data_IF_499752986412
#
_entry.id   IF_499752986412
#
_cell.length_a   1.000
_cell.length_b   1.000
_cell.length_c   1.000
_cell.angle_alpha   90.00
_cell.angle_beta   90.00
_cell.angle_gamma   90.00
#
_symmetry.space_group_name_H-M   'P 1'
#
loop_
_entity.id
_entity.type
_entity.pdbx_description
1 polymer ?
#
# COMPACT_ATOMS: atom_id res chain seq x y z
N UNK A 1 23.02 21.96 28.55
CA UNK A 1 21.53 21.51 29.37
C UNK A 1 20.47 22.73 29.32
N UNK A 2 19.57 22.25 28.18
CA UNK A 2 18.28 23.42 27.57
C UNK A 2 17.18 21.95 28.29
N UNK A 3 16.72 22.52 29.38
CA UNK A 3 15.48 22.58 29.99
C UNK A 3 14.23 22.52 29.21
N UNK A 4 13.54 21.56 28.78
CA UNK A 4 12.70 21.99 27.86
C UNK A 4 10.98 21.92 28.64
N UNK A 5 10.53 22.65 29.33
CA UNK A 5 8.72 22.51 29.62
C UNK A 5 7.87 21.97 28.84
N UNK A 6 7.25 20.78 29.38
CA UNK A 6 6.40 19.49 28.91
C UNK A 6 4.87 21.14 29.32
N UNK A 7 4.15 21.16 28.32
CA UNK A 7 2.15 21.26 28.34
C UNK A 7 2.11 20.45 28.02
N UNK A 8 1.41 19.24 28.68
CA UNK A 8 0.32 18.54 28.49
C UNK A 8 -1.12 19.40 28.00
N UNK A 9 -1.82 18.94 27.31
CA UNK A 9 -3.46 19.33 26.81
C UNK A 9 -3.98 18.14 26.37
N UNK A 10 -5.37 17.49 27.26
CA UNK A 10 -6.02 16.63 27.42
C UNK A 10 -6.62 17.18 25.95
N UNK A 11 -6.89 16.02 25.21
CA UNK A 11 -7.81 15.83 23.90
C UNK A 11 -9.59 16.03 24.69
N UNK A 12 -10.29 17.32 23.87
CA UNK A 12 -11.22 17.70 23.74
C UNK A 12 -11.90 16.90 22.38
N UNK A 13 -13.01 16.13 22.13
CA UNK A 13 -13.51 15.74 20.73
C UNK A 13 -14.43 16.37 20.39
N UNK A 14 -14.50 17.22 19.24
CA UNK A 14 -15.33 18.18 18.70
C UNK A 14 -16.49 16.98 17.86
N UNK A 15 -17.29 16.93 17.88
CA UNK A 15 -18.24 16.14 16.86
C UNK A 15 -18.64 17.65 16.38
N UNK A 16 -18.06 18.02 15.45
CA UNK A 16 -18.52 18.67 14.23
C UNK A 16 -17.10 19.03 13.28
N UNK A 17 -16.53 18.16 12.20
CA UNK A 17 -16.11 18.95 11.17
C UNK A 17 -14.52 18.29 11.36
N UNK A 18 -14.29 17.18 9.92
CA UNK A 18 -13.37 16.68 9.95
C UNK A 18 -11.81 17.62 9.77
N UNK A 19 -11.25 17.33 10.76
CA UNK A 19 -9.87 17.83 10.16
C UNK A 19 -8.81 17.45 10.88
N UNK A 20 -8.59 16.01 10.57
CA UNK A 20 -6.94 15.63 10.84
C UNK A 20 -6.23 16.62 10.41
N UNK A 21 -5.83 16.56 12.21
CA UNK A 21 -4.38 17.82 12.18
C UNK A 21 -3.59 16.29 13.13
N UNK A 22 -2.85 15.67 12.46
CA UNK A 22 -1.93 14.83 12.60
C UNK A 22 -0.45 16.07 12.51
N UNK A 23 0.38 15.96 14.11
CA UNK A 23 1.59 16.57 14.41
C UNK A 23 2.62 15.61 14.35
N UNK A 24 3.68 15.64 13.81
CA UNK A 24 5.20 15.22 13.78
C UNK A 24 5.78 16.01 14.77
N UNK A 25 6.31 15.35 15.19
CA UNK A 25 7.58 15.45 16.10
C UNK A 25 8.77 14.97 16.04
N UNK A 26 9.84 15.91 15.96
CA UNK A 26 11.20 15.20 16.29
C UNK A 26 11.38 15.49 17.53
N UNK A 27 12.54 15.39 18.42
CA UNK A 27 13.44 14.28 18.35
C UNK A 27 13.50 14.01 19.91
N UNK A 28 13.28 12.20 20.77
CA UNK A 28 14.15 12.35 21.67
C UNK A 28 14.19 10.61 20.95
N UNK A 29 15.27 9.97 22.12
CA UNK A 29 16.19 8.50 22.50
C UNK A 29 15.05 8.14 23.21
N UNK A 30 14.64 6.44 22.46
CA UNK A 30 14.01 5.21 22.86
C UNK A 30 12.32 4.96 22.72
N UNK A 31 12.20 5.30 21.36
CA UNK A 31 11.03 5.13 20.91
C UNK A 31 11.72 4.64 19.33
N UNK A 32 11.47 3.25 18.58
CA UNK A 32 11.75 2.92 17.44
C UNK A 32 11.03 3.64 16.46
N UNK A 33 10.95 3.65 15.60
CA UNK A 33 10.79 5.10 14.83
C UNK A 33 9.94 4.30 12.79
N UNK A 34 8.94 4.76 12.33
CA UNK A 34 8.54 4.31 11.48
C UNK A 34 10.01 4.54 10.47
N UNK A 35 10.41 4.00 9.65
CA UNK A 35 11.75 4.46 8.87
C UNK A 35 11.34 5.53 7.29
N UNK A 36 11.89 6.21 6.97
CA UNK A 36 11.52 7.41 5.83
C UNK A 36 10.80 6.59 4.72
N UNK A 37 10.65 5.16 4.31
CA UNK A 37 10.02 4.13 3.59
C UNK A 37 8.79 3.88 3.43
N UNK A 38 7.80 4.11 4.59
CA UNK A 38 7.11 3.56 5.23
C UNK A 38 5.80 4.24 5.10
N UNK A 39 4.45 4.17 4.95
CA UNK A 39 3.26 4.71 4.77
C UNK A 39 2.01 4.28 5.49
N UNK A 40 1.56 5.20 6.02
CA UNK A 40 0.20 4.68 6.73
C UNK A 40 -0.37 5.06 6.28
N UNK A 41 -2.12 4.78 6.18
CA UNK A 41 -3.60 4.82 5.88
C UNK A 41 -3.81 4.88 6.69
N UNK A 42 -5.29 6.00 7.12
CA UNK A 42 -5.96 5.64 8.29
C UNK A 42 -7.22 5.67 7.21
N UNK A 43 -7.73 6.25 6.45
CA UNK A 43 -8.87 5.67 5.80
C UNK A 43 -8.66 4.45 4.61
N UNK A 44 -9.29 3.18 4.60
CA UNK A 44 -9.01 2.12 3.26
C UNK A 44 -9.28 2.62 2.28
N UNK A 45 -10.36 4.05 1.97
CA UNK A 45 -10.52 4.23 0.37
C UNK A 45 -9.38 4.84 0.17
N UNK A 46 -8.62 5.37 0.77
CA UNK A 46 -7.72 6.23 0.23
C UNK A 46 -6.11 5.19 -0.55
N UNK A 47 -6.54 3.67 -0.74
CA UNK A 47 -5.91 2.65 -1.22
C UNK A 47 -6.93 1.96 -1.86
N UNK A 48 -6.70 1.26 -2.68
CA UNK A 48 -6.83 0.42 -3.88
C UNK A 48 -5.91 -0.91 -4.33
N UNK A 49 -6.80 -1.80 -3.48
CA UNK A 49 -5.69 -3.07 -4.08
C UNK A 49 -5.52 -3.52 -5.44
N UNK A 50 -4.51 -2.83 -6.17
CA UNK A 50 -4.85 -3.47 -7.67
C UNK A 50 -4.25 -4.88 -7.86
N UNK A 51 -3.09 -5.31 -7.46
CA UNK A 51 -2.41 -6.61 -8.28
C UNK A 51 -1.98 -7.26 -6.65
N UNK A 52 -1.45 -8.82 -7.29
CA UNK A 52 -1.42 -9.37 -6.09
C UNK A 52 0.13 -10.02 -7.11
N UNK A 53 1.42 -9.96 -6.40
CA UNK A 53 2.39 -9.92 -7.23
C UNK A 53 3.03 -11.28 -6.27
N UNK A 54 2.80 -12.44 -6.69
CA UNK A 54 3.66 -13.55 -6.51
C UNK A 54 5.06 -13.52 -6.76
N UNK A 55 6.09 -14.02 -6.00
CA UNK A 55 7.57 -14.23 -5.91
C UNK A 55 7.99 -15.58 -6.04
N UNK A 56 9.63 -15.54 -6.18
CA UNK A 56 10.22 -17.23 -5.65
C UNK A 56 11.33 -16.61 -5.94
N UNK A 57 12.09 -17.19 -4.58
CA UNK A 57 13.37 -17.47 -4.71
C UNK A 57 13.59 -18.92 -5.84
N UNK A 58 14.35 -18.91 -6.44
CA UNK A 58 14.50 -19.85 -8.09
C UNK A 58 13.68 -21.45 -7.93
N UNK A 59 12.90 -21.97 -8.14
CA UNK A 59 12.42 -22.79 -9.08
C UNK A 59 10.78 -22.29 -9.62
N UNK A 60 10.69 -22.62 -10.77
CA UNK A 60 9.53 -22.52 -11.02
C UNK A 60 8.32 -23.57 -10.90
N UNK A 61 6.76 -23.13 -11.01
CA UNK A 61 5.92 -23.85 -11.25
C UNK A 61 5.01 -23.36 -11.25
N UNK A 62 3.79 -23.94 -12.64
CA UNK A 62 2.78 -23.36 -13.36
C UNK A 62 1.66 -23.97 -12.48
N UNK A 63 0.60 -22.69 -12.84
CA UNK A 63 -1.06 -23.18 -12.59
C UNK A 63 -1.77 -21.61 -13.14
N UNK A 64 -2.86 -22.36 -14.19
CA UNK A 64 -3.38 -20.84 -14.27
C UNK A 64 -5.08 -21.78 -13.66
N UNK A 65 -5.49 -20.86 -12.92
CA UNK A 65 -6.88 -21.28 -12.41
C UNK A 65 -7.45 -19.78 -12.83
N UNK A 66 -8.87 -19.87 -13.40
CA UNK A 66 -10.03 -18.93 -13.26
C UNK A 66 -11.06 -19.44 -12.61
N UNK A 67 -11.77 -18.43 -11.55
CA UNK A 67 -12.71 -19.05 -10.51
C UNK A 67 -13.77 -17.99 -10.98
N UNK A 68 -15.42 -18.52 -10.82
CA UNK A 68 -16.31 -18.20 -11.15
C UNK A 68 -17.09 -17.13 -10.18
N UNK A 69 -17.99 -16.14 -10.82
CA UNK A 69 -18.39 -14.59 -10.33
C UNK A 69 -18.21 -14.44 -8.86
N UNK A 70 -17.60 -13.70 -8.96
CA UNK A 70 -17.55 -13.20 -7.52
C UNK A 70 -18.10 -11.20 -7.82
N UNK A 71 -17.99 -10.76 -6.53
CA UNK A 71 -18.05 -8.90 -6.88
C UNK A 71 -17.07 -8.02 -7.61
N UNK A 72 -16.11 -8.82 -8.32
CA UNK A 72 -14.38 -8.34 -8.39
C UNK A 72 -14.27 -9.74 -9.32
N UNK A 73 -13.15 -8.91 -10.13
CA UNK A 73 -12.48 -10.04 -11.10
C UNK A 73 -10.95 -10.22 -10.81
N UNK A 74 -10.93 -11.38 -11.06
CA UNK A 74 -9.09 -11.44 -11.10
C UNK A 74 -8.45 -12.31 -12.11
N UNK A 75 -7.60 -11.71 -12.97
CA UNK A 75 -6.67 -11.88 -13.83
C UNK A 75 -5.40 -12.52 -13.29
N UNK A 76 -4.99 -13.54 -13.74
CA UNK A 76 -3.53 -14.42 -13.13
C UNK A 76 -3.45 -14.22 -14.89
N UNK A 77 -1.79 -13.69 -14.27
CA UNK A 77 -0.68 -13.31 -15.57
C UNK A 77 0.51 -13.69 -15.66
N UNK A 78 0.96 -14.28 -16.42
CA UNK A 78 2.73 -14.73 -16.18
C UNK A 78 3.36 -14.02 -16.98
N UNK A 79 4.73 -13.89 -16.58
CA UNK A 79 5.64 -13.31 -17.19
C UNK A 79 5.76 -14.00 -18.65
N UNK A 80 5.81 -12.96 -19.78
CA UNK A 80 5.88 -13.37 -21.09
C UNK A 80 7.23 -12.73 -21.89
N UNK A 81 7.66 -13.09 -22.64
CA UNK A 81 8.87 -12.60 -23.14
C UNK A 81 8.04 -12.06 -24.80
N UNK A 82 7.46 -12.34 -25.34
CA UNK A 82 6.19 -11.15 -26.19
C UNK A 82 5.42 -10.66 -25.58
N UNK A 83 5.58 -9.37 -26.95
CA UNK A 83 4.85 -8.06 -26.67
C UNK A 83 3.99 -7.99 -27.44
N UNK A 84 2.98 -8.06 -27.42
CA UNK A 84 1.57 -7.32 -28.02
C UNK A 84 1.28 -6.76 -27.90
N UNK A 85 1.25 -5.26 -28.19
CA UNK A 85 0.90 -3.69 -27.86
C UNK A 85 -0.90 -3.58 -27.99
N UNK A 86 -1.36 -4.68 -28.36
CA UNK A 86 -3.26 -4.60 -28.40
C UNK A 86 -3.39 -5.67 -27.17
N UNK A 87 -2.62 -6.33 -26.45
CA UNK A 87 -3.16 -7.58 -25.07
C UNK A 87 -2.77 -6.43 -23.92
N UNK A 88 -3.91 -5.70 -23.60
CA UNK A 88 -3.86 -4.42 -22.62
C UNK A 88 -3.48 -5.17 -21.32
N UNK A 89 -3.81 -7.00 -21.57
CA UNK A 89 -3.32 -7.63 -19.75
C UNK A 89 -1.54 -7.83 -19.90
N UNK A 90 -0.98 -7.14 -21.06
CA UNK A 90 0.28 -7.73 -20.42
C UNK A 90 1.14 -6.07 -20.10
N UNK A 91 0.40 -4.91 -20.18
CA UNK A 91 0.94 -3.92 -18.95
C UNK A 91 0.48 -4.36 -17.67
N UNK A 92 -0.56 -4.88 -17.47
CA UNK A 92 -0.88 -5.45 -16.01
C UNK A 92 0.04 -5.95 -15.51
N UNK A 93 0.64 -6.95 -16.34
CA UNK A 93 2.14 -8.08 -15.49
C UNK A 93 3.36 -6.92 -15.33
N UNK A 94 3.53 -5.98 -16.50
CA UNK A 94 4.82 -4.88 -16.90
C UNK A 94 4.88 -4.19 -15.73
N UNK A 95 3.49 -3.54 -15.18
CA UNK A 95 3.57 -2.31 -14.16
C UNK A 95 4.31 -2.65 -12.53
N UNK A 96 3.73 -3.98 -12.43
CA UNK A 96 4.07 -4.29 -11.01
C UNK A 96 5.08 -4.85 -10.99
N UNK A 97 5.79 -5.70 -11.98
CA UNK A 97 7.07 -6.58 -12.35
C UNK A 97 8.03 -5.27 -12.67
N UNK A 98 7.85 -3.92 -12.90
CA UNK A 98 8.72 -3.06 -13.16
C UNK A 98 9.45 -2.13 -11.58
N UNK A 99 7.83 -2.29 -10.99
CA UNK A 99 7.93 -1.69 -9.25
C UNK A 99 8.61 -2.61 -9.01
N UNK A 100 8.23 -3.84 -8.81
CA UNK A 100 9.11 -4.53 -7.75
C UNK A 100 9.97 -4.65 -8.01
N UNK A 101 10.74 -5.06 -9.24
CA UNK A 101 12.17 -4.75 -9.60
C UNK A 101 13.22 -3.69 -9.46
N UNK A 102 12.00 -2.61 -9.67
CA UNK A 102 12.80 -1.31 -9.13
C UNK A 102 13.30 -0.80 -8.33
N UNK A 103 12.78 -1.36 -6.97
CA UNK A 103 12.97 -0.91 -5.31
C UNK A 103 13.28 -2.47 -4.68
N UNK A 104 13.11 -3.59 -4.95
CA UNK A 104 13.57 -4.88 -4.83
C UNK A 104 15.08 -4.59 -4.85
N UNK A 105 15.98 -5.08 -3.86
CA UNK A 105 17.28 -4.93 -3.96
C UNK A 105 17.55 -6.51 -4.16
N UNK A 106 16.71 -7.21 -3.15
CA UNK A 106 17.43 -8.70 -3.42
C UNK A 106 16.86 -9.65 -4.53
N UNK A 107 17.58 -10.76 -5.28
CA UNK A 107 17.29 -11.30 -6.57
C UNK A 107 15.97 -12.23 -6.25
N UNK A 108 15.00 -11.67 -6.41
CA UNK A 108 13.46 -12.52 -6.13
C UNK A 108 13.43 -12.16 -7.83
N UNK A 109 12.69 -13.54 -8.25
CA UNK A 109 11.39 -13.31 -9.39
C UNK A 109 10.35 -13.20 -9.33
N UNK A 110 9.59 -12.47 -9.64
CA UNK A 110 8.19 -12.03 -10.02
C UNK A 110 7.93 -13.80 -10.88
N UNK A 111 6.81 -14.40 -10.35
CA UNK A 111 6.10 -15.34 -10.87
C UNK A 111 5.12 -15.29 -11.66
N UNK A 112 4.05 -14.52 -10.89
CA UNK A 112 2.69 -14.25 -11.32
C UNK A 112 2.43 -13.17 -10.78
N UNK A 113 1.35 -12.07 -11.66
CA UNK A 113 1.21 -10.87 -11.25
C UNK A 113 -0.52 -11.90 -11.11
N UNK A 114 -1.42 -10.98 -10.58
CA UNK A 114 -3.09 -11.37 -10.59
C UNK A 114 -3.17 -9.89 -10.32
N UNK A 115 -4.12 -9.46 -11.68
CA UNK A 115 -4.48 -8.15 -11.83
C UNK A 115 -5.58 -8.05 -11.39
N UNK A 116 -6.50 -6.95 -10.52
CA UNK A 116 -7.78 -7.28 -10.04
C UNK A 116 -8.26 -6.17 -10.35
N UNK A 117 -9.33 -6.40 -10.72
CA UNK A 117 -11.14 -5.82 -10.88
C UNK A 117 -11.85 -5.46 -9.94
N UNK A 118 -11.97 -4.24 -9.14
CA UNK A 118 -13.17 -4.36 -8.33
C UNK A 118 -13.96 -2.99 -7.90
N UNK A 119 -14.87 -2.95 -8.74
CA UNK A 119 -15.30 -1.92 -9.22
C UNK A 119 -15.95 -0.82 -7.62
N UNK A 120 -16.50 -1.50 -7.08
CA UNK A 120 -16.66 -0.82 -5.39
C UNK A 120 -15.62 -0.16 -5.00
N UNK A 121 -14.58 -0.81 -4.60
CA UNK A 121 -13.75 -0.26 -4.33
C UNK A 121 -12.57 0.72 -5.01
N UNK A 122 -12.88 0.39 -6.36
CA UNK A 122 -11.84 1.69 -7.58
C UNK A 122 -12.81 2.72 -7.19
N UNK A 123 -14.76 2.77 -7.45
CA UNK A 123 -15.18 3.90 -7.16
C UNK A 123 -15.20 4.66 -5.70
N UNK A 124 -14.77 4.28 -4.81
CA UNK A 124 -14.86 4.33 -3.72
C UNK A 124 -13.38 5.40 -3.62
N UNK A 125 -12.60 5.02 -4.23
CA UNK A 125 -11.06 5.56 -4.50
C UNK A 125 -10.84 6.68 -5.43
N UNK A 126 -11.81 6.79 -6.22
CA UNK A 126 -12.05 7.73 -7.34
C UNK A 126 -12.08 8.83 -7.03
N UNK A 127 -13.52 8.21 -5.32
CA UNK A 127 -13.80 9.69 -5.01
C UNK A 127 -13.28 10.55 -4.09
N UNK A 128 -12.45 9.48 -3.65
CA UNK A 128 -11.49 9.94 -2.58
C UNK A 128 -10.32 10.83 -3.34
N UNK A 129 -10.31 10.33 -4.31
CA UNK A 129 -9.04 11.01 -4.91
C UNK A 129 -9.48 12.38 -5.70
N UNK A 130 -10.78 12.81 -5.83
CA UNK A 130 -11.90 13.87 -6.25
C UNK A 130 -11.70 15.00 -4.90
N UNK A 131 -11.81 14.55 -3.74
CA UNK A 131 -11.98 15.39 -2.52
C UNK A 131 -10.66 15.59 -2.29
N UNK A 132 -9.46 14.81 -2.27
CA UNK A 132 -7.73 15.22 -2.59
C UNK A 132 -7.70 16.26 -3.59
N UNK A 133 -8.07 16.01 -4.58
CA UNK A 133 -7.61 17.01 -5.52
C UNK A 133 -8.40 18.49 -5.41
N UNK A 134 -9.54 18.38 -4.61
CA UNK A 134 -10.75 20.04 -4.71
C UNK A 134 -9.82 20.28 -3.47
N UNK A 135 -9.28 19.61 -2.87
CA UNK A 135 -8.78 19.98 -1.59
C UNK A 135 -7.09 20.47 -1.34
N UNK A 136 -6.28 20.03 -2.19
CA UNK A 136 -5.16 20.64 -2.05
C UNK A 136 -4.48 20.63 -3.89
N UNK A 137 -5.66 20.80 -4.36
CA UNK A 137 -5.08 20.86 -6.21
C UNK A 137 -4.48 19.80 -6.56
N UNK A 138 -4.59 19.45 -7.99
CA UNK A 138 -4.36 18.52 -9.19
C UNK A 138 -2.91 17.59 -9.09
N UNK A 139 -2.07 18.55 -8.89
CA UNK A 139 -0.92 17.96 -9.11
C UNK A 139 0.38 18.33 -7.72
N UNK A 140 -0.39 18.28 -6.87
CA UNK A 140 0.73 18.24 -5.52
C UNK A 140 0.78 17.05 -4.84
N UNK A 141 1.93 16.37 -4.44
CA UNK A 141 1.84 15.52 -3.95
C UNK A 141 1.37 14.73 -2.85
N UNK A 142 0.33 15.76 -2.41
CA UNK A 142 -0.21 14.68 -1.77
C UNK A 142 -1.61 14.20 -2.50
N UNK A 143 -1.94 14.52 -3.53
CA UNK A 143 -3.07 14.45 -4.43
C UNK A 143 -2.69 13.25 -5.78
N UNK A 144 -1.65 13.17 -5.50
CA UNK A 144 -1.24 12.27 -7.11
C UNK A 144 -0.90 10.77 -6.13
N UNK A 145 -2.09 9.69 -6.89
CA UNK A 145 -1.55 8.21 -6.46
C UNK A 145 0.03 7.87 -6.80
N UNK A 146 0.53 7.20 -5.74
CA UNK A 146 1.47 6.50 -6.03
C UNK A 146 1.16 5.10 -6.04
N UNK A 147 2.26 4.05 -5.98
CA UNK A 147 2.22 2.85 -5.77
C UNK A 147 3.27 2.27 -4.85
N UNK A 148 1.94 1.51 -3.41
CA UNK A 148 2.69 0.98 -2.76
C UNK A 148 2.76 -0.47 -2.27
N UNK A 149 3.88 -0.90 -1.72
CA UNK A 149 4.00 -2.62 -1.50
C UNK A 149 2.99 -2.83 -0.12
N UNK A 150 2.19 -3.71 0.30
CA UNK A 150 1.75 -4.18 1.42
C UNK A 150 2.00 -5.71 1.37
N UNK A 151 2.73 -6.13 2.83
CA UNK A 151 3.19 -7.81 2.76
C UNK A 151 1.75 -7.94 4.16
N UNK A 152 1.39 -9.41 4.31
CA UNK A 152 0.54 -10.24 4.78
C UNK A 152 0.88 -11.73 5.29
N UNK A 153 1.12 -11.60 6.57
CA UNK A 153 1.64 -13.02 7.63
C UNK A 153 0.51 -14.18 7.06
N UNK A 154 -0.74 -13.91 6.56
CA UNK A 154 -1.55 -14.73 6.30
C UNK A 154 -2.56 -14.84 5.32
N UNK A 155 -2.11 -15.73 4.15
CA UNK A 155 -2.63 -15.94 2.76
C UNK A 155 -4.08 -15.14 2.29
N UNK A 156 -4.91 -15.80 3.51
CA UNK A 156 -6.32 -15.57 3.48
C UNK A 156 -7.01 -13.87 3.72
N UNK A 157 -5.69 -13.22 4.17
CA UNK A 157 -6.24 -11.78 4.41
C UNK A 157 -5.71 -11.05 3.12
N UNK A 158 -5.37 -11.65 1.97
CA UNK A 158 -5.23 -11.08 0.75
C UNK A 158 -6.40 -11.12 0.18
N UNK A 159 -7.32 -12.36 0.17
CA UNK A 159 -8.77 -12.39 -0.33
C UNK A 159 -9.25 -10.94 0.76
N UNK A 160 -9.41 -11.13 1.69
CA UNK A 160 -10.28 -10.32 2.54
C UNK A 160 -9.88 -8.47 1.93
N UNK A 161 -9.01 -8.23 1.57
CA UNK A 161 -8.25 -6.80 1.40
C UNK A 161 -8.88 -6.42 0.13
N UNK A 162 -8.55 -7.70 -0.99
CA UNK A 162 -9.16 -7.73 -2.51
C UNK A 162 -10.47 -7.81 -2.36
N UNK A 163 -11.40 -7.83 -1.39
CA UNK A 163 -12.82 -8.05 -1.38
C UNK A 163 -13.39 -6.85 -0.58
N UNK A 164 -12.93 -6.50 0.39
CA UNK A 164 -13.43 -5.24 0.75
C UNK A 164 -12.60 -4.36 1.55
N UNK A 165 -11.43 -4.45 1.08
CA UNK A 165 -10.48 -3.12 1.42
C UNK A 165 -9.44 -3.91 2.51
N UNK A 166 -8.75 -3.07 2.92
CA UNK A 166 -7.69 -2.87 4.33
C UNK A 166 -8.94 -2.84 5.98
N UNK A 167 -8.92 -3.57 6.57
CA UNK A 167 -9.98 -3.07 7.85
C UNK A 167 -9.01 -2.89 9.04
N UNK A 168 -9.51 -2.13 10.13
CA UNK A 168 -8.59 -1.76 11.29
C UNK A 168 -8.71 -3.17 12.19
N UNK A 169 -9.42 -3.89 12.25
CA UNK A 169 -9.44 -5.59 12.97
C UNK A 169 -8.32 -6.59 12.54
N UNK A 170 -7.65 -6.27 11.34
CA UNK A 170 -6.65 -7.39 10.86
C UNK A 170 -5.16 -7.16 11.36
N UNK A 171 -5.34 -5.90 12.06
CA UNK A 171 -3.80 -5.33 12.80
C UNK A 171 -3.58 -6.35 14.03
N UNK A 172 -2.50 -7.13 13.87
CA UNK A 172 -1.82 -7.40 15.53
C UNK A 172 -0.66 -6.18 15.75
N UNK A 173 -1.00 -5.61 17.06
CA UNK A 173 0.50 -4.90 17.67
C UNK A 173 1.56 -4.60 16.72
N UNK A 174 1.60 -3.37 15.82
CA UNK A 174 3.06 -3.00 15.00
C UNK A 174 3.68 -1.94 16.08
N UNK A 175 4.80 -1.63 15.49
CA UNK A 175 5.62 -1.02 16.50
C UNK A 175 5.13 -0.10 16.95
N UNK A 176 4.37 0.71 15.93
CA UNK A 176 3.87 2.35 16.22
C UNK A 176 2.37 2.57 15.67
N UNK A 177 1.64 1.56 15.99
CA UNK A 177 0.03 1.56 15.89
C UNK A 177 -0.72 0.31 15.68
N UNK A 178 -2.21 0.59 15.24
CA UNK A 178 -3.07 -0.67 14.55
C UNK A 178 -3.23 -0.16 13.56
N UNK A 179 -2.62 0.04 12.38
CA UNK A 179 -2.52 0.44 11.03
C UNK A 179 -2.27 -0.28 10.01
N UNK A 180 -2.58 0.05 8.98
CA UNK A 180 -2.06 -0.54 7.27
C UNK A 180 -0.81 0.21 7.10
N UNK A 181 -0.16 -0.47 6.97
CA UNK A 181 1.94 -0.15 6.71
C UNK A 181 2.05 -0.65 5.03
N UNK A 182 2.53 0.35 4.20
CA UNK A 182 3.18 0.16 3.33
C UNK A 182 4.30 0.59 2.86
N UNK A 183 4.69 0.27 1.71
CA UNK A 183 6.43 0.84 1.78
C UNK A 183 6.45 0.92 0.33
N UNK A 184 7.67 1.37 -0.04
CA UNK A 184 7.97 1.53 -1.76
C UNK A 184 8.57 0.84 -1.89
N UNK A 185 9.44 -0.27 -0.75
CA UNK A 185 10.00 -1.41 -0.90
C UNK A 185 9.39 -2.51 -1.11
N UNK A 186 9.62 -3.70 -1.89
CA UNK A 186 8.94 -4.70 -1.48
C UNK A 186 9.67 -5.60 -0.33
N UNK A 187 11.19 -5.29 0.33
CA UNK A 187 12.09 -5.96 0.95
C UNK A 187 11.47 -5.75 2.27
N UNK A 188 10.92 -4.45 2.90
CA UNK A 188 10.27 -4.24 4.01
C UNK A 188 8.87 -5.13 4.15
N UNK A 189 8.06 -5.13 3.07
CA UNK A 189 6.66 -5.62 2.75
C UNK A 189 6.79 -7.43 3.11
N UNK A 190 7.95 -7.61 2.10
CA UNK A 190 8.94 -8.81 2.56
C UNK A 190 8.69 -9.28 3.51
N UNK A 191 9.18 -8.70 4.80
CA UNK A 191 9.64 -9.09 5.86
C UNK A 191 8.13 -9.20 6.51
N UNK A 192 7.30 -8.18 6.15
CA UNK A 192 6.10 -8.38 7.26
C UNK A 192 5.39 -9.93 6.50
N UNK A 193 5.10 -10.33 5.31
CA UNK A 193 4.57 -11.16 4.57
C UNK A 193 4.99 -12.61 5.59
N UNK A 194 5.50 -12.63 6.38
CA UNK A 194 6.04 -14.01 7.52
C UNK A 194 5.67 -15.73 6.52
N UNK A 195 6.55 -15.46 5.30
CA UNK A 195 6.32 -16.47 5.02
C UNK A 195 5.33 -17.13 3.31
N UNK A 196 4.24 -16.07 3.19
CA UNK A 196 3.63 -16.10 2.18
C UNK A 196 4.20 -15.07 1.12
N UNK A 197 4.10 -15.99 -0.03
CA UNK A 197 4.98 -15.53 -1.15
C UNK A 197 4.09 -14.92 -2.23
N UNK A 198 3.53 -13.71 -1.51
CA UNK A 198 2.75 -12.66 -2.54
C UNK A 198 2.94 -11.59 -1.65
N UNK A 199 2.74 -10.28 -2.14
CA UNK A 199 2.78 -9.22 -1.70
C UNK A 199 1.65 -8.95 -2.68
N UNK A 200 1.29 -7.43 -1.95
CA UNK A 200 -0.39 -6.72 -2.57
C UNK A 200 0.58 -5.43 -2.79
N UNK A 201 0.13 -5.05 -4.32
CA UNK A 201 0.46 -3.50 -5.00
C UNK A 201 -0.62 -3.00 -4.86
N UNK A 202 -1.05 -1.75 -3.74
CA UNK A 202 -1.81 -0.55 -4.00
C UNK A 202 -1.84 0.50 -4.23
N UNK A 203 -2.78 1.10 -5.48
CA UNK A 203 -2.70 2.79 -5.56
C UNK A 203 -2.97 3.46 -4.02
N UNK A 204 -2.30 4.13 -3.88
CA UNK A 204 -2.40 4.46 -2.75
C UNK A 204 -2.54 6.46 -3.10
N UNK A 205 -3.29 6.73 -1.82
CA UNK A 205 -3.90 8.31 -2.01
C UNK A 205 -2.68 9.00 -0.59
N UNK A 206 -1.39 9.42 -0.74
CA UNK A 206 -0.71 9.80 0.58
C UNK A 206 -1.24 10.73 1.14
N UNK A 207 -1.87 11.80 0.67
CA UNK A 207 -2.16 12.95 1.91
C UNK A 207 -1.19 14.12 2.39
N UNK A 208 -1.57 14.54 3.32
CA UNK A 208 -0.72 15.37 3.75
C UNK A 208 0.64 14.62 4.52
N UNK A 209 1.69 14.90 3.75
CA UNK A 209 3.09 14.39 4.15
C UNK A 209 3.46 15.43 5.12
N UNK A 210 3.31 15.18 6.68
CA UNK A 210 3.82 16.13 7.33
C UNK A 210 6.17 15.61 7.40
N UNK A 211 6.29 16.41 6.70
CA UNK A 211 7.69 17.00 7.13
C UNK A 211 8.72 16.32 7.21
N UNK A 212 9.21 15.44 6.25
CA UNK A 212 10.85 15.21 6.40
C UNK A 212 11.43 16.32 6.06
N UNK A 213 12.42 17.34 6.28
CA UNK A 213 13.12 18.04 6.19
C UNK A 213 14.31 17.12 5.53
N UNK A 214 14.33 17.39 3.73
CA UNK A 214 15.46 16.90 3.21
C UNK A 214 17.01 18.07 3.69
N UNK A 215 17.55 17.19 4.40
CA UNK A 215 18.73 17.57 4.67
C UNK A 215 19.69 17.60 3.14
N UNK A 216 19.44 18.91 2.49
CA UNK A 216 20.39 19.15 1.47
C UNK A 216 22.11 18.78 1.83
#
# INVERSE_FOLDING_TARGET
MLKCVIKLYTMAFDYLGMTAKFHVWLEHKNYRRVLFDEFMIYDPRQADPRYVINYKVAKLSISVASTVATTFQKYEILPSRSFDPSDELKYHFRVPDSQFRRFCKTRVNVVKVTYVVNPLLESEFVETLKKFREKYGNEVKEAVPILEFHGTSIASNIDSILKSNFQSYDIKVTAYGYENYFSDFPETSLGYAGGVKALVLCMILPGKIAGCKQSR
#
